data_IF_901408813724
#
_entry.id   IF_901408813724
#
_cell.length_a   1.000
_cell.length_b   1.000
_cell.length_c   1.000
_cell.angle_alpha   90.00
_cell.angle_beta   90.00
_cell.angle_gamma   90.00
#
_symmetry.space_group_name_H-M   'P 1'
#
loop_
_entity.id
_entity.type
_entity.pdbx_description
1 polymer ?
#
# COMPACT_ATOMS: atom_id res chain seq x y z
N UNK A 1 26.42 -1.35 -3.45
CA UNK A 1 25.11 -1.10 -3.25
C UNK A 1 24.38 -1.19 -2.44
N UNK A 2 23.82 -0.06 -1.57
CA UNK A 2 22.80 -0.33 -0.40
C UNK A 2 21.57 -1.42 -1.17
N UNK A 3 21.10 -1.88 0.34
CA UNK A 3 19.74 -2.76 -0.40
C UNK A 3 18.67 -1.67 -0.30
N UNK A 4 17.67 -2.42 -0.78
CA UNK A 4 16.68 -1.78 -0.77
C UNK A 4 16.04 -1.51 0.52
N UNK A 5 15.11 -0.22 0.46
CA UNK A 5 14.92 0.16 1.80
C UNK A 5 13.33 0.18 1.49
N UNK A 6 12.86 -0.32 2.22
CA UNK A 6 11.31 -1.22 1.75
C UNK A 6 10.02 -0.86 3.25
N UNK A 7 9.08 0.12 3.06
CA UNK A 7 8.64 0.59 4.12
C UNK A 7 7.01 -0.30 3.82
N UNK A 8 6.60 -0.74 4.95
CA UNK A 8 4.97 -1.16 5.19
C UNK A 8 4.26 -0.43 5.58
N UNK A 9 3.33 -0.50 4.72
CA UNK A 9 1.89 0.68 5.19
C UNK A 9 0.77 -0.73 6.23
N UNK A 10 0.45 -0.04 7.27
CA UNK A 10 -0.40 -1.12 7.86
C UNK A 10 -1.64 -0.33 8.43
N UNK A 11 -2.60 -0.73 8.35
CA UNK A 11 -3.76 -0.30 8.94
C UNK A 11 -4.39 0.78 8.23
N UNK A 12 -4.29 0.85 7.21
CA UNK A 12 -4.89 2.19 6.61
C UNK A 12 -6.20 2.03 6.26
N UNK A 13 -7.39 2.72 6.72
CA UNK A 13 -8.77 2.32 7.27
C UNK A 13 -9.54 3.81 6.10
N UNK A 14 -10.46 3.80 5.71
CA UNK A 14 -11.13 5.51 5.49
C UNK A 14 -12.42 4.78 5.73
N UNK A 15 -13.03 5.59 7.07
CA UNK A 15 -14.27 5.15 7.32
C UNK A 15 -15.21 5.33 5.90
N UNK A 16 -16.26 4.72 6.33
CA UNK A 16 -17.75 4.75 5.03
C UNK A 16 -17.76 5.89 4.80
N UNK A 17 -17.97 6.57 5.69
CA UNK A 17 -18.67 8.21 5.26
C UNK A 17 -17.37 8.60 4.40
N UNK A 18 -16.06 8.05 4.25
CA UNK A 18 -15.18 8.80 3.55
C UNK A 18 -15.25 8.53 2.40
N UNK A 19 -15.39 7.15 2.27
CA UNK A 19 -15.32 6.19 0.97
C UNK A 19 -15.37 7.38 -0.27
N UNK A 20 -15.22 7.05 -1.57
CA UNK A 20 -15.66 7.15 -2.70
C UNK A 20 -15.25 8.84 -2.99
N UNK A 21 -14.10 9.68 -1.89
CA UNK A 21 -13.97 10.98 -2.13
C UNK A 21 -13.14 11.26 -2.33
N UNK A 22 -12.19 9.89 -2.33
CA UNK A 22 -10.40 10.26 -3.08
C UNK A 22 -9.74 9.99 -1.81
N UNK A 23 -10.25 9.97 -0.68
CA UNK A 23 -9.18 10.31 0.80
C UNK A 23 -8.62 9.29 0.51
N UNK A 24 -8.64 7.90 0.19
CA UNK A 24 -7.96 6.93 0.27
C UNK A 24 -6.63 6.67 -0.68
N UNK A 25 -6.64 7.48 -1.80
CA UNK A 25 -5.50 7.94 -2.88
C UNK A 25 -5.04 9.19 -2.43
N UNK A 26 -5.29 10.39 -1.65
CA UNK A 26 -4.68 11.53 -1.11
C UNK A 26 -3.90 10.97 0.27
N UNK A 27 -4.33 9.79 1.03
CA UNK A 27 -3.44 9.19 2.34
C UNK A 27 -2.58 8.31 1.34
N UNK A 28 -2.62 7.71 0.47
CA UNK A 28 -1.70 6.86 0.28
C UNK A 28 -0.20 7.53 -0.82
N UNK A 29 -0.72 8.68 -1.55
CA UNK A 29 0.14 9.80 -1.69
C UNK A 29 0.91 10.71 -0.91
N UNK A 30 0.44 10.81 0.09
CA UNK A 30 0.90 11.43 1.28
C UNK A 30 2.08 10.67 1.44
N UNK A 31 1.48 9.13 2.12
CA UNK A 31 2.11 7.83 2.98
C UNK A 31 3.99 8.15 1.72
N UNK A 32 3.36 7.49 0.21
CA UNK A 32 4.21 7.82 -0.52
C UNK A 32 5.36 8.98 -0.58
N UNK A 33 5.21 9.94 -0.33
CA UNK A 33 5.90 11.15 -0.28
C UNK A 33 6.59 10.92 0.74
N UNK A 34 5.83 10.61 1.83
CA UNK A 34 7.08 10.36 3.38
C UNK A 34 8.02 9.64 3.46
N UNK A 35 7.71 8.54 2.73
CA UNK A 35 8.23 7.23 1.97
C UNK A 35 9.79 7.49 1.49
N UNK A 36 9.77 8.57 0.32
CA UNK A 36 10.26 9.01 -0.39
C UNK A 36 11.06 10.08 0.41
N UNK A 37 10.74 10.82 0.98
CA UNK A 37 11.56 11.75 1.88
C UNK A 37 12.46 11.07 2.79
N UNK A 38 11.83 9.91 3.20
CA UNK A 38 12.76 9.02 4.36
C UNK A 38 13.48 7.71 3.54
N UNK A 39 13.70 7.97 2.55
CA UNK A 39 14.64 7.62 1.65
C UNK A 39 14.41 5.78 1.64
N UNK A 40 13.31 5.50 1.55
CA UNK A 40 12.56 4.31 1.49
C UNK A 40 12.02 4.18 -0.08
N UNK A 41 12.70 2.94 -0.65
CA UNK A 41 12.36 2.91 -2.64
C UNK A 41 11.54 2.20 -2.66
N UNK A 42 10.67 1.05 -1.92
CA UNK A 42 9.62 0.57 -1.99
C UNK A 42 8.51 0.49 -0.85
N UNK A 43 7.53 0.72 -1.12
CA UNK A 43 6.41 0.40 -0.73
C UNK A 43 5.47 -0.48 -0.52
N UNK A 44 5.16 -1.49 0.09
CA UNK A 44 4.72 -3.00 0.61
C UNK A 44 3.20 -2.39 1.48
N UNK A 45 2.54 -3.58 1.36
CA UNK A 45 1.47 -3.65 1.65
C UNK A 45 0.72 -5.30 1.66
N UNK A 46 0.04 -5.58 2.74
CA UNK A 46 -1.19 -6.48 2.44
C UNK A 46 -2.56 -5.85 2.34
N UNK A 47 -3.74 -6.90 1.90
CA UNK A 47 -4.93 -6.52 2.23
C UNK A 47 -5.56 -8.41 1.44
N UNK A 48 -6.72 -8.11 2.32
CA UNK A 48 -7.94 -9.28 1.81
C UNK A 48 -8.71 -9.27 0.66
N UNK A 49 -8.71 -10.29 0.42
CA UNK A 49 -9.69 -10.29 -0.94
C UNK A 49 -10.66 -9.78 -1.20
N UNK A 50 -11.69 -9.93 -0.02
CA UNK A 50 -12.99 -9.01 0.04
C UNK A 50 -12.73 -7.47 -0.16
N UNK A 51 -11.69 -7.05 0.46
CA UNK A 51 -11.93 -5.44 0.40
C UNK A 51 -10.95 -5.38 -1.30
N UNK A 52 -12.06 -5.40 -2.05
CA UNK A 52 -12.15 -4.66 -3.35
C UNK A 52 -11.85 -3.72 -3.78
N UNK A 53 -12.55 -2.35 -3.45
CA UNK A 53 -12.11 -1.27 -3.53
C UNK A 53 -10.93 -0.53 -2.99
N UNK A 54 -10.66 -1.54 -1.82
CA UNK A 54 -8.92 -1.28 -1.62
C UNK A 54 -8.01 -1.44 -2.52
N UNK A 55 -8.56 -2.56 -2.89
CA UNK A 55 -7.72 -3.36 -4.16
C UNK A 55 -7.59 -2.63 -5.38
N UNK A 56 -8.68 -2.41 -5.84
CA UNK A 56 -8.83 -1.25 -6.82
C UNK A 56 -7.59 -0.06 -6.84
N UNK A 57 -7.69 0.37 -5.70
CA UNK A 57 -6.97 1.42 -5.50
C UNK A 57 -5.85 1.30 -5.63
N UNK A 58 -5.21 0.38 -4.75
CA UNK A 58 -3.87 0.30 -4.81
C UNK A 58 -3.17 -0.26 -6.08
N UNK A 59 -4.30 -1.47 -6.85
CA UNK A 59 -3.68 -1.09 -8.74
C UNK A 59 -3.76 0.22 -9.22
N UNK A 60 -4.89 0.68 -9.23
CA UNK A 60 -4.65 2.50 -9.96
C UNK A 60 -3.96 2.76 -9.43
N UNK A 61 -2.98 2.82 -8.02
CA UNK A 61 -1.69 3.80 -8.09
C UNK A 61 -0.74 3.02 -8.29
N UNK A 62 -0.77 1.89 -9.07
CA UNK A 62 0.23 0.99 -9.28
C UNK A 62 1.37 0.02 -8.36
N UNK A 63 0.07 -0.08 -7.53
CA UNK A 63 0.59 -1.45 -6.90
C UNK A 63 0.70 -2.53 -7.61
N UNK A 64 1.55 -3.48 -7.47
CA UNK A 64 1.46 -5.02 -8.00
C UNK A 64 1.61 -6.23 -7.08
N UNK A 65 0.94 -7.13 -7.60
CA UNK A 65 1.05 -8.04 -6.28
C UNK A 65 2.43 -8.89 -6.75
N UNK A 66 2.60 -9.28 -5.44
CA UNK A 66 4.16 -10.18 -5.20
C UNK A 66 3.76 -11.08 -3.91
N UNK A 67 5.25 -11.64 -4.30
CA UNK A 67 4.69 -13.02 -3.15
C UNK A 67 4.67 -12.39 -1.80
N UNK A 68 4.10 -13.20 -0.67
CA UNK A 68 3.85 -12.90 0.59
C UNK A 68 5.07 -13.00 1.09
N UNK A 69 5.46 -11.89 1.48
CA UNK A 69 6.41 -11.05 2.45
C UNK A 69 6.04 -11.43 4.67
N UNK A 70 5.16 -11.73 4.69
CA UNK A 70 4.95 -12.16 6.30
C UNK A 70 3.54 -13.14 6.12
N UNK A 71 3.62 -13.52 7.44
CA UNK A 71 2.41 -14.65 7.52
C UNK A 71 0.88 -13.67 8.01
N UNK A 72 0.82 -12.81 7.46
CA UNK A 72 -0.06 -12.31 8.08
C UNK A 72 -1.16 -11.91 8.17
N UNK A 73 -1.87 -13.15 9.59
CA UNK A 73 -3.18 -13.12 9.58
C UNK A 73 -4.36 -13.91 8.48
N UNK A 74 -4.88 -12.97 8.20
CA UNK A 74 -6.05 -12.68 7.39
C UNK A 74 -5.54 -11.85 5.73
N UNK A 75 -4.21 -11.50 5.67
CA UNK A 75 -4.18 -10.98 4.77
C UNK A 75 -3.90 -12.83 3.57
N UNK A 76 -4.35 -11.85 2.09
CA UNK A 76 -4.28 -12.80 0.94
C UNK A 76 -3.88 -12.22 -0.24
N UNK A 77 -3.71 -10.83 -0.30
CA UNK A 77 -2.70 -10.63 -1.44
C UNK A 77 -1.48 -9.33 -1.07
N UNK A 78 -0.61 -9.88 -1.36
CA UNK A 78 0.14 -8.89 -1.33
C UNK A 78 1.22 -7.80 -1.96
N UNK A 79 1.12 -6.69 -1.95
CA UNK A 79 0.99 -5.80 -2.91
C UNK A 79 2.43 -4.84 -2.90
N UNK A 80 3.50 -4.08 -3.63
CA UNK A 80 4.21 -3.62 -3.54
C UNK A 80 4.40 -2.49 -5.11
N UNK A 81 5.03 -1.16 -4.40
CA UNK A 81 5.14 -0.21 -5.42
C UNK A 81 6.46 0.23 -5.18
N UNK A 82 7.61 0.13 -6.87
CA UNK A 82 8.41 1.30 -6.34
C UNK A 82 8.19 2.62 -6.27
N UNK A 83 8.82 3.49 -5.81
CA UNK A 83 8.89 4.85 -5.24
C UNK A 83 9.54 5.89 -6.15
N UNK A 84 10.47 5.13 -6.62
CA UNK A 84 11.31 5.88 -7.77
C UNK A 84 10.82 5.86 -9.29
#
# INVERSE_FOLDING_TARGET
MPPERVGEVKRLFVPPAARGRGLGALLMGELEHLASEHDLSVLRLDTRHDLVEARRLYAALGYEEVPAFNDGGYAEHWLAKPLT
#
